data_IF_344994895613
#
_entry.id   IF_344994895613
#
_cell.length_a   1.000
_cell.length_b   1.000
_cell.length_c   1.000
_cell.angle_alpha   90.00
_cell.angle_beta   90.00
_cell.angle_gamma   90.00
#
_symmetry.space_group_name_H-M   'P 1'
#
loop_
_entity.id
_entity.type
_entity.pdbx_description
1 polymer ?
#
# COMPACT_ATOMS: atom_id res chain seq x y z
N UNK A 1 49.51 17.11 36.42
CA UNK A 1 48.13 17.66 37.26
C UNK A 1 47.40 18.63 36.12
N UNK A 2 46.14 18.25 36.12
CA UNK A 2 44.97 18.71 35.13
C UNK A 2 44.41 20.40 35.99
N UNK A 3 43.87 21.37 35.16
CA UNK A 3 42.42 22.23 35.45
C UNK A 3 42.33 23.26 34.65
N UNK A 4 41.58 22.90 33.45
CA UNK A 4 39.90 23.65 32.89
C UNK A 4 39.90 24.59 33.16
N UNK A 5 39.32 25.78 32.88
CA UNK A 5 39.15 25.52 31.57
C UNK A 5 38.13 27.21 31.04
N UNK A 6 38.61 28.15 29.77
CA UNK A 6 37.49 29.04 29.47
C UNK A 6 36.87 28.85 27.93
N UNK A 7 35.86 29.09 27.80
CA UNK A 7 34.60 28.79 27.16
C UNK A 7 35.01 29.69 26.12
N UNK A 8 34.35 29.10 24.81
CA UNK A 8 34.19 30.33 23.59
C UNK A 8 35.00 30.89 22.27
N UNK A 9 34.15 30.51 21.52
CA UNK A 9 34.48 30.24 20.32
C UNK A 9 34.19 28.90 18.87
N UNK A 10 32.75 29.79 18.14
CA UNK A 10 32.11 28.94 17.31
C UNK A 10 33.11 28.34 15.88
N UNK A 11 33.12 27.76 14.97
CA UNK A 11 32.34 27.47 13.96
C UNK A 11 32.23 25.89 13.55
N UNK A 12 30.92 25.15 13.32
CA UNK A 12 30.79 24.62 12.11
C UNK A 12 30.83 23.55 11.96
N UNK A 13 30.40 22.72 11.62
CA UNK A 13 29.92 21.00 10.89
C UNK A 13 29.82 21.22 9.44
N UNK A 14 30.78 20.68 8.92
CA UNK A 14 30.86 20.30 7.30
C UNK A 14 31.21 19.12 6.90
N UNK A 15 30.22 17.72 7.47
CA UNK A 15 30.68 16.75 6.61
C UNK A 15 29.61 16.51 5.48
N UNK A 16 29.85 16.88 4.38
CA UNK A 16 28.79 17.02 3.29
C UNK A 16 29.52 16.57 2.15
N UNK A 17 29.72 15.25 1.77
CA UNK A 17 29.52 15.34 0.45
C UNK A 17 29.42 13.28 0.41
N UNK A 18 28.08 12.71 0.33
CA UNK A 18 27.84 11.47 -0.04
C UNK A 18 26.91 12.09 -0.84
N UNK A 19 28.14 11.30 -2.42
CA UNK A 19 27.48 12.08 -4.18
C UNK A 19 26.36 11.64 -4.70
N UNK A 20 25.42 10.72 -3.61
CA UNK A 20 24.50 9.84 -4.73
C UNK A 20 23.34 10.25 -4.03
N UNK A 21 22.25 11.45 -4.21
CA UNK A 21 21.25 12.12 -4.17
C UNK A 21 20.06 11.37 -3.15
N UNK A 22 20.05 11.49 -1.96
CA UNK A 22 18.71 11.09 -2.08
C UNK A 22 17.68 11.77 -2.52
N UNK A 23 16.76 11.22 -3.49
CA UNK A 23 15.65 12.10 -3.99
C UNK A 23 14.98 12.52 -3.13
N UNK A 24 15.08 13.66 -2.69
CA UNK A 24 13.95 14.66 -1.63
C UNK A 24 12.78 14.93 -2.17
N UNK A 25 11.98 13.82 -2.87
CA UNK A 25 11.00 13.90 -4.15
C UNK A 25 9.92 13.61 -3.06
N UNK A 26 9.61 12.96 -2.06
CA UNK A 26 8.67 12.25 -1.13
C UNK A 26 8.74 13.47 0.32
N UNK A 27 7.76 14.45 0.39
CA UNK A 27 7.91 14.75 2.01
C UNK A 27 7.34 13.43 2.59
N UNK A 28 7.27 12.99 4.14
CA UNK A 28 7.38 12.52 4.68
C UNK A 28 5.50 12.31 4.61
N UNK A 29 4.69 14.04 5.23
CA UNK A 29 3.09 14.16 4.87
C UNK A 29 2.82 13.65 3.46
N UNK A 30 3.32 13.66 2.22
CA UNK A 30 2.68 13.12 1.47
C UNK A 30 2.76 11.94 1.34
N UNK A 31 3.85 11.45 1.73
CA UNK A 31 3.70 9.59 2.04
C UNK A 31 2.73 9.30 2.88
N UNK A 32 2.51 10.22 4.03
CA UNK A 32 1.34 9.73 4.66
C UNK A 32 -0.15 9.99 4.47
N UNK A 33 -0.37 11.20 3.02
CA UNK A 33 -1.55 11.30 2.68
C UNK A 33 -1.89 10.30 1.59
N UNK A 34 -1.07 9.22 1.13
CA UNK A 34 -1.04 8.18 0.28
C UNK A 34 -1.34 7.42 0.91
N UNK A 35 -1.27 6.61 1.78
CA UNK A 35 -1.64 6.04 3.08
C UNK A 35 -2.97 6.02 3.42
N UNK A 36 -3.24 7.08 3.14
CA UNK A 36 -4.78 7.15 3.81
C UNK A 36 -5.42 7.21 2.24
N UNK A 37 -5.29 8.26 1.69
CA UNK A 37 -5.41 8.09 0.13
C UNK A 37 -6.34 9.26 -0.08
N UNK A 38 -5.37 10.77 -0.30
CA UNK A 38 -5.73 12.25 -0.61
C UNK A 38 -6.88 12.03 -1.69
N UNK A 39 -7.98 12.88 -1.68
CA UNK A 39 -8.57 13.52 -2.97
C UNK A 39 -7.49 13.31 -3.85
N UNK A 40 -8.07 13.05 -5.01
CA UNK A 40 -7.34 12.55 -6.50
C UNK A 40 -6.26 11.51 -6.40
N UNK A 41 -5.77 11.10 -5.34
CA UNK A 41 -5.03 10.39 -5.61
C UNK A 41 -5.70 8.98 -6.52
N UNK A 42 -4.91 8.28 -7.08
CA UNK A 42 -4.71 7.38 -8.38
C UNK A 42 -4.91 5.90 -7.26
N UNK A 43 -5.45 5.32 -7.73
CA UNK A 43 -5.65 3.22 -7.28
C UNK A 43 -4.03 2.70 -6.83
N UNK A 44 -3.57 2.63 -5.73
CA UNK A 44 -2.31 2.41 -5.59
C UNK A 44 -2.90 0.73 -4.41
N UNK A 45 -2.17 0.12 -4.95
CA UNK A 45 -2.22 -1.28 -4.29
C UNK A 45 -1.19 -1.53 -3.11
N UNK A 46 -1.14 -0.82 -2.25
CA UNK A 46 -1.07 -1.52 -0.31
C UNK A 46 -0.15 -2.80 -0.25
N UNK A 47 -1.09 -3.07 -0.19
CA UNK A 47 -0.81 -5.32 -0.12
C UNK A 47 -0.99 -5.98 -1.49
N UNK A 48 -0.46 -6.29 -2.70
CA UNK A 48 -0.43 -7.09 -3.10
C UNK A 48 -0.72 -8.39 -3.04
N UNK A 49 -1.53 -9.28 -3.71
CA UNK A 49 -1.83 -10.19 -3.44
C UNK A 49 -0.69 -11.40 -3.69
N UNK A 50 -1.08 -12.46 -1.95
CA UNK A 50 0.12 -13.50 -2.30
C UNK A 50 -0.13 -14.53 -3.39
N UNK A 51 1.28 -15.13 -3.74
CA UNK A 51 0.92 -15.87 -4.74
C UNK A 51 0.47 -17.76 -3.50
N UNK A 52 0.02 -18.32 -4.14
CA UNK A 52 -0.73 -19.50 -3.60
C UNK A 52 0.31 -20.70 -4.20
N UNK A 53 0.33 -21.60 -3.04
CA UNK A 53 0.57 -23.04 -3.67
C UNK A 53 0.10 -23.77 -2.84
N UNK A 54 -1.54 -24.28 -3.24
CA UNK A 54 -2.56 -25.13 -2.86
C UNK A 54 -2.61 -26.46 -3.02
N UNK A 55 -3.21 -27.48 -2.36
CA UNK A 55 -3.51 -28.68 -2.69
C UNK A 55 -4.88 -28.91 -2.88
N UNK A 56 -5.13 -29.69 -4.41
CA UNK A 56 -6.53 -29.78 -4.70
C UNK A 56 -7.49 -30.64 -3.52
N UNK A 57 -8.58 -29.58 -3.56
CA UNK A 57 -9.38 -29.84 -2.92
C UNK A 57 -9.49 -28.81 -1.97
N UNK A 58 -8.31 -27.89 -1.91
CA UNK A 58 -8.44 -26.58 -0.95
C UNK A 58 -8.81 -25.77 -1.34
N UNK A 59 -9.93 -24.77 -0.78
CA UNK A 59 -9.92 -23.31 -0.52
C UNK A 59 -8.88 -22.29 -1.41
N UNK A 60 -8.83 -21.62 -2.43
CA UNK A 60 -7.57 -20.28 -2.69
C UNK A 60 -8.40 -19.23 -2.08
N UNK A 61 -7.57 -18.06 -1.49
CA UNK A 61 -8.25 -17.04 -1.19
C UNK A 61 -7.09 -15.90 -1.78
N UNK A 62 -7.23 -14.99 -2.48
CA UNK A 62 -6.69 -13.86 -3.48
C UNK A 62 -7.27 -12.49 -2.37
N UNK A 63 -6.17 -12.24 -1.78
CA UNK A 63 -7.30 -11.00 -1.46
C UNK A 63 -5.98 -9.69 -1.42
N UNK A 64 -5.96 -8.48 -2.07
CA UNK A 64 -5.70 -7.53 -1.86
C UNK A 64 -6.05 -6.01 -1.07
N UNK A 65 -5.20 -5.05 -0.81
CA UNK A 65 -5.52 -4.10 -0.36
C UNK A 65 -5.27 -2.59 -1.13
N UNK A 66 -6.25 -1.97 -1.72
CA UNK A 66 -6.70 -0.83 -2.50
C UNK A 66 -6.45 0.54 -2.06
N UNK A 67 -5.76 1.37 -1.91
CA UNK A 67 -6.50 2.76 -1.95
C UNK A 67 -6.64 3.76 -2.81
N UNK A 68 -7.56 4.64 -2.81
CA UNK A 68 -7.77 5.77 -4.02
C UNK A 68 -9.28 6.48 -3.73
N UNK A 69 -8.74 7.53 -3.84
CA UNK A 69 -9.75 8.55 -3.96
C UNK A 69 -9.59 9.34 -5.66
N UNK A 70 -11.18 8.65 -6.29
CA UNK A 70 -12.28 8.22 -5.77
C UNK A 70 -12.22 6.85 -5.60
N UNK A 71 -13.37 6.00 -5.25
CA UNK A 71 -13.29 4.55 -4.78
C UNK A 71 -12.72 4.41 -6.20
N UNK A 72 -11.89 2.82 -5.82
CA UNK A 72 -11.22 2.02 -6.96
C UNK A 72 -11.87 1.11 -7.91
N UNK A 73 -12.16 0.80 -9.15
CA UNK A 73 -13.05 -0.51 -9.40
C UNK A 73 -12.05 -1.35 -9.30
N UNK A 74 -11.90 -2.79 -8.85
CA UNK A 74 -11.05 -3.65 -9.06
C UNK A 74 -12.15 -5.09 -9.88
N UNK A 75 -11.02 -5.71 -10.74
CA UNK A 75 -11.23 -6.73 -11.52
C UNK A 75 -10.59 -8.10 -10.92
N UNK A 76 -10.28 -9.11 -10.73
CA UNK A 76 -9.57 -10.14 -10.88
C UNK A 76 -9.13 -11.10 -12.59
N UNK A 77 -8.69 -11.17 -12.74
CA UNK A 77 -8.18 -11.41 -13.99
C UNK A 77 -7.23 -12.89 -13.94
N UNK A 78 -7.91 -14.13 -14.80
CA UNK A 78 -7.31 -15.26 -15.14
C UNK A 78 -6.79 -15.51 -16.10
N UNK A 79 -5.23 -15.81 -16.64
CA UNK A 79 -4.51 -15.99 -17.76
C UNK A 79 -4.82 -14.54 -18.53
N UNK A 80 -4.98 -13.52 -18.11
CA UNK A 80 -5.45 -12.32 -18.80
C UNK A 80 -6.91 -11.97 -19.16
N UNK A 81 -7.50 -12.94 -18.70
CA UNK A 81 -9.26 -12.67 -19.39
C UNK A 81 -9.87 -12.14 -17.44
N UNK A 82 -10.81 -11.54 -17.76
CA UNK A 82 -12.09 -11.44 -16.57
C UNK A 82 -12.38 -12.52 -15.62
N UNK A 83 -12.28 -12.60 -14.42
CA UNK A 83 -13.05 -13.76 -14.06
C UNK A 83 -14.43 -13.89 -13.85
N UNK A 84 -15.13 -14.42 -14.61
CA UNK A 84 -16.22 -14.48 -14.34
C UNK A 84 -17.26 -15.25 -13.26
N UNK A 85 -17.69 -13.99 -11.83
CA UNK A 85 -18.38 -14.68 -11.13
C UNK A 85 -19.91 -15.42 -10.98
N UNK A 86 -20.15 -16.41 -12.14
CA UNK A 86 -21.24 -16.98 -12.98
C UNK A 86 -21.10 -18.81 -12.16
N UNK A 87 -20.76 -18.93 -10.82
CA UNK A 87 -20.82 -20.20 -10.80
C UNK A 87 -20.38 -20.33 -9.25
N UNK A 88 -20.54 -21.43 -8.43
CA UNK A 88 -20.48 -21.55 -7.26
C UNK A 88 -19.30 -21.61 -6.57
N UNK A 89 -18.08 -22.29 -7.72
CA UNK A 89 -16.85 -22.30 -7.52
C UNK A 89 -15.87 -21.13 -7.25
N UNK A 90 -16.32 -19.79 -7.69
CA UNK A 90 -15.71 -18.50 -7.43
C UNK A 90 -16.47 -17.90 -6.72
N UNK A 91 -16.28 -16.75 -5.65
CA UNK A 91 -16.51 -16.06 -4.90
C UNK A 91 -16.06 -14.72 -4.66
N UNK A 92 -16.38 -13.49 -4.55
CA UNK A 92 -16.03 -12.49 -3.97
C UNK A 92 -16.75 -11.67 -2.76
N UNK A 93 -15.89 -11.01 -2.24
CA UNK A 93 -16.38 -9.83 -1.23
C UNK A 93 -15.35 -8.62 -1.15
N UNK A 94 -16.38 -7.72 -0.77
CA UNK A 94 -15.63 -6.50 -0.51
C UNK A 94 -15.58 -6.00 0.57
N UNK A 95 -14.60 -5.51 1.64
CA UNK A 95 -14.88 -4.99 2.82
C UNK A 95 -14.34 -3.31 2.20
N UNK A 96 -14.98 -2.24 2.68
CA UNK A 96 -14.73 -1.66 2.38
C UNK A 96 -15.45 -0.37 3.29
N UNK A 97 -14.62 0.29 3.97
CA UNK A 97 -15.46 1.49 5.05
C UNK A 97 -15.59 2.09 4.27
N UNK A 98 -17.49 2.29 4.00
CA UNK A 98 -17.95 3.56 4.10
C UNK A 98 -18.44 4.58 4.82
N UNK A 99 -17.37 5.26 5.20
CA UNK A 99 -17.68 6.35 5.87
C UNK A 99 -18.20 7.56 5.14
N UNK A 100 -19.11 8.39 5.59
CA UNK A 100 -19.60 9.33 4.68
C UNK A 100 -19.37 10.33 5.63
N UNK A 101 -17.96 10.68 4.75
CA UNK A 101 -17.52 12.01 4.28
C UNK A 101 -16.27 12.03 4.12
N UNK A 102 -15.27 12.02 2.88
CA UNK A 102 -14.59 12.81 2.60
C UNK A 102 -12.87 12.06 2.74
N UNK A 103 -13.03 11.11 3.52
CA UNK A 103 -12.08 10.04 3.77
C UNK A 103 -11.95 9.09 2.57
N UNK A 104 -10.29 8.96 2.30
CA UNK A 104 -9.68 8.21 1.71
C UNK A 104 -10.98 7.06 1.66
N UNK A 105 -11.23 6.09 0.51
CA UNK A 105 -11.88 4.37 0.18
C UNK A 105 -10.45 3.84 0.15
N UNK A 106 -9.94 2.69 1.83
CA UNK A 106 -9.49 1.65 1.53
C UNK A 106 -10.70 0.62 1.04
N UNK A 107 -10.10 -0.13 0.51
CA UNK A 107 -10.64 -1.53 -0.20
C UNK A 107 -9.62 -2.50 -0.40
N UNK A 108 -10.32 -3.41 0.66
CA UNK A 108 -10.11 -4.85 0.87
C UNK A 108 -10.80 -5.92 0.07
N UNK A 109 -10.60 -5.92 -1.22
CA UNK A 109 -11.27 -7.19 -1.75
C UNK A 109 -10.41 -8.42 -2.41
N UNK A 110 -11.75 -9.56 -1.50
CA UNK A 110 -10.90 -11.09 -1.77
C UNK A 110 -11.81 -11.55 -2.73
N UNK A 111 -10.98 -12.74 -3.45
CA UNK A 111 -11.72 -13.65 -4.25
C UNK A 111 -11.30 -15.19 -3.80
N UNK A 112 -12.62 -15.88 -3.43
CA UNK A 112 -12.30 -17.04 -3.17
C UNK A 112 -12.81 -18.62 -4.12
N UNK A 113 -11.73 -18.97 -4.61
CA UNK A 113 -11.66 -19.78 -5.30
C UNK A 113 -11.56 -21.68 -5.00
N UNK A 114 -13.08 -21.69 -5.07
CA UNK A 114 -12.94 -23.54 -4.62
C UNK A 114 -12.29 -24.58 -5.63
N UNK A 115 -11.10 -25.10 -5.50
CA UNK A 115 -10.29 -26.50 -6.30
C UNK A 115 -11.07 -27.31 -6.55
N UNK A 116 -12.38 -28.17 -7.09
CA UNK A 116 -12.50 -29.39 -7.00
C UNK A 116 -11.12 -30.42 -7.89
#
# INVERSE_FOLDING_TARGET
MMRQGHNYGTDQESADTSPWGISESETEPELAMLDKGAPGTRPIIRVPPRGLRLTEGTDAILQSNIVGNPKPKIYWLFNGNPIRISGPRIQMTFRGESSNRSEPSETIRSIYMNLE
#
